data_IF_253869375151
#
_entry.id   IF_253869375151
#
_cell.length_a   1.000
_cell.length_b   1.000
_cell.length_c   1.000
_cell.angle_alpha   90.00
_cell.angle_beta   90.00
_cell.angle_gamma   90.00
#
_symmetry.space_group_name_H-M   'P 1'
#
loop_
_entity.id
_entity.type
_entity.pdbx_description
1 polymer ?
#
# COMPACT_ATOMS: atom_id res chain seq x y z
N UNK A 1 14.85 -3.86 -18.70
CA UNK A 1 16.69 -3.75 -18.05
C UNK A 1 16.19 -2.31 -17.69
N UNK A 2 16.22 -2.47 -16.37
CA UNK A 2 16.32 -1.79 -14.58
C UNK A 2 15.72 -2.19 -14.21
N UNK A 3 16.36 -3.10 -13.23
CA UNK A 3 16.07 -3.65 -12.03
C UNK A 3 17.09 -2.49 -11.00
N UNK A 4 16.25 -1.77 -11.15
CA UNK A 4 17.50 -0.72 -9.97
C UNK A 4 17.29 -1.79 -8.93
N UNK A 5 17.87 -2.27 -8.15
CA UNK A 5 17.91 -2.77 -7.02
C UNK A 5 17.31 -1.88 -5.69
N UNK A 6 16.17 -2.18 -5.69
CA UNK A 6 15.32 -1.09 -4.45
C UNK A 6 15.89 -1.56 -3.39
N UNK A 7 16.61 -0.24 -2.47
CA UNK A 7 17.33 -0.03 -1.13
C UNK A 7 16.00 -0.94 -0.45
N UNK A 8 16.55 -1.36 0.25
CA UNK A 8 15.95 -1.69 1.87
C UNK A 8 15.01 -1.24 2.60
N UNK A 9 13.85 -1.22 2.67
CA UNK A 9 12.72 -0.41 2.85
C UNK A 9 13.38 0.09 4.14
N UNK A 10 13.93 0.06 5.16
CA UNK A 10 14.43 0.62 6.63
C UNK A 10 15.22 1.99 5.96
N UNK A 11 16.21 1.40 4.89
CA UNK A 11 17.39 2.40 3.94
C UNK A 11 16.16 3.65 3.35
N UNK A 12 15.49 3.28 2.67
CA UNK A 12 14.06 3.96 1.75
C UNK A 12 13.57 4.73 2.87
N UNK A 13 13.15 4.08 4.14
CA UNK A 13 12.08 4.90 5.19
C UNK A 13 13.27 6.33 5.51
N UNK A 14 14.68 6.07 5.71
CA UNK A 14 15.33 7.01 6.56
C UNK A 14 15.55 8.32 5.41
N UNK A 15 15.86 8.42 4.43
CA UNK A 15 15.75 8.82 3.08
C UNK A 15 14.62 9.63 3.32
N UNK A 16 13.66 9.30 3.21
CA UNK A 16 11.88 9.49 3.19
C UNK A 16 11.77 10.43 4.83
N UNK A 17 12.29 9.90 5.68
CA UNK A 17 11.96 10.63 7.15
C UNK A 17 13.08 11.88 7.22
N UNK A 18 14.13 11.67 6.13
CA UNK A 18 15.24 13.04 6.32
C UNK A 18 14.86 14.21 5.23
N UNK A 19 13.75 13.75 4.25
CA UNK A 19 12.98 14.53 3.28
C UNK A 19 11.71 15.50 3.85
N UNK A 20 11.36 15.10 4.86
CA UNK A 20 10.09 15.86 5.58
C UNK A 20 9.13 15.66 5.77
N UNK A 21 8.99 14.14 4.97
CA UNK A 21 7.25 13.71 4.58
C UNK A 21 6.98 13.26 5.59
N UNK A 22 5.21 13.24 5.91
CA UNK A 22 4.12 13.33 6.68
C UNK A 22 4.16 12.02 6.56
N UNK A 23 4.12 10.97 7.61
CA UNK A 23 3.62 9.49 7.53
C UNK A 23 2.81 8.98 6.54
N UNK A 24 1.76 9.35 6.33
CA UNK A 24 0.74 9.21 5.55
C UNK A 24 1.73 9.51 3.78
N UNK A 25 2.58 10.57 3.41
CA UNK A 25 3.09 10.82 2.17
C UNK A 25 4.12 9.80 2.49
N UNK A 26 5.17 9.37 3.58
CA UNK A 26 5.79 8.30 3.41
C UNK A 26 5.45 6.67 2.95
N UNK A 27 4.14 6.10 3.41
CA UNK A 27 3.00 4.80 3.28
C UNK A 27 3.10 5.27 1.59
N UNK A 28 2.24 6.14 1.40
CA UNK A 28 1.71 6.15 -0.11
C UNK A 28 3.01 6.21 -1.11
N UNK A 29 3.98 7.05 -0.34
CA UNK A 29 5.30 6.61 -1.27
C UNK A 29 5.87 5.38 -1.37
N UNK A 30 6.32 4.56 -0.25
CA UNK A 30 6.66 3.27 -0.37
C UNK A 30 5.87 2.22 -1.48
N UNK A 31 4.33 2.49 -0.76
CA UNK A 31 3.41 1.76 -1.41
C UNK A 31 3.17 2.19 -3.13
N UNK A 32 3.34 3.20 -3.43
CA UNK A 32 4.05 3.56 -5.54
C UNK A 32 4.86 3.10 -5.79
N UNK A 33 6.28 3.00 -4.99
CA UNK A 33 7.28 2.14 -5.05
C UNK A 33 7.48 0.58 -4.72
N UNK A 34 6.37 0.31 -4.97
CA UNK A 34 6.11 -1.23 -5.44
C UNK A 34 6.18 -1.67 -3.99
N UNK A 35 7.06 -1.00 -2.72
CA UNK A 35 7.33 -2.05 -1.70
C UNK A 35 6.00 -3.07 -0.90
N UNK A 36 6.24 -4.12 -0.36
CA UNK A 36 5.33 -5.06 -0.13
C UNK A 36 4.46 -4.56 0.97
N UNK A 37 2.99 -4.33 1.12
CA UNK A 37 2.25 -3.66 2.26
C UNK A 37 3.07 -3.98 3.34
N UNK A 38 3.32 -4.90 3.86
CA UNK A 38 3.23 -6.04 5.22
C UNK A 38 5.12 -5.67 5.30
N UNK A 39 5.54 -5.15 4.65
CA UNK A 39 6.98 -4.33 4.94
C UNK A 39 6.44 -3.08 5.95
N UNK A 40 5.99 -2.55 4.83
CA UNK A 40 5.45 -1.11 5.08
C UNK A 40 5.21 -1.00 6.69
N UNK A 41 3.91 -1.80 6.71
CA UNK A 41 3.52 -1.61 8.08
C UNK A 41 4.35 -2.20 9.34
N UNK A 42 5.53 -3.04 8.76
CA UNK A 42 6.13 -3.25 9.77
C UNK A 42 7.58 -2.01 10.22
N UNK A 43 7.88 -2.37 9.08
CA UNK A 43 8.81 -0.88 9.60
C UNK A 43 8.54 0.67 10.01
N UNK A 44 7.26 0.68 9.73
CA UNK A 44 6.48 2.52 10.26
C UNK A 44 5.65 1.45 11.54
N UNK A 45 5.87 0.52 12.35
CA UNK A 45 4.89 -0.23 13.43
C UNK A 45 3.61 0.39 13.06
N UNK A 46 2.48 -0.07 12.46
CA UNK A 46 1.36 0.29 11.73
C UNK A 46 0.31 -0.39 12.38
N UNK A 47 -0.81 -0.16 12.83
CA UNK A 47 -1.89 -1.30 13.63
C UNK A 47 -2.90 -1.69 12.84
N UNK A 48 -3.68 -2.60 12.83
CA UNK A 48 -4.38 -2.62 12.08
C UNK A 48 -5.63 -1.70 11.69
N UNK A 49 -5.88 -0.95 12.94
CA UNK A 49 -6.45 0.37 13.32
C UNK A 49 -5.69 1.32 12.26
N UNK A 50 -4.63 1.66 12.24
CA UNK A 50 -4.43 2.74 11.99
C UNK A 50 -4.16 2.09 9.97
N UNK A 51 -3.88 1.32 9.56
CA UNK A 51 -3.78 1.04 8.36
C UNK A 51 -5.25 1.18 7.78
N UNK A 52 -6.34 0.71 8.34
CA UNK A 52 -7.50 0.96 8.01
C UNK A 52 -7.65 2.24 7.73
N UNK A 53 -7.44 3.18 8.18
CA UNK A 53 -7.63 4.61 8.48
C UNK A 53 -6.93 4.97 7.13
N UNK A 54 -5.67 4.79 7.18
CA UNK A 54 -4.64 5.27 6.15
C UNK A 54 -5.33 4.90 4.89
N UNK A 55 -5.04 3.47 4.46
CA UNK A 55 -6.16 3.31 3.02
C UNK A 55 -7.34 3.82 3.04
N UNK A 56 -8.52 3.98 3.89
CA UNK A 56 -9.75 4.96 3.28
C UNK A 56 -9.27 6.35 3.07
N UNK A 57 -8.46 6.77 3.84
CA UNK A 57 -7.82 8.12 3.46
C UNK A 57 -7.47 8.22 2.30
N UNK A 58 -6.30 7.39 2.12
CA UNK A 58 -5.90 7.97 1.01
C UNK A 58 -6.46 6.91 -0.51
N UNK A 59 -7.54 6.80 -0.36
CA UNK A 59 -7.73 5.40 -1.48
C UNK A 59 -6.45 4.81 -1.45
N UNK A 60 -5.94 4.22 -0.98
CA UNK A 60 -4.17 3.38 -1.37
C UNK A 60 -4.76 2.18 -2.38
N UNK A 61 -5.76 1.53 -2.34
CA UNK A 61 -6.12 0.43 -3.35
C UNK A 61 -6.62 1.08 -4.46
N UNK A 62 -6.70 2.20 -4.70
CA UNK A 62 -7.26 3.06 -6.14
C UNK A 62 -5.50 3.42 -6.24
N UNK A 63 -4.71 3.19 -6.24
CA UNK A 63 -3.29 3.59 -6.12
C UNK A 63 -2.77 2.88 -7.36
N UNK A 64 -2.73 1.90 -7.12
CA UNK A 64 -2.26 0.47 -7.78
C UNK A 64 -2.71 -0.63 -8.19
N UNK A 65 -2.57 -1.15 -9.70
CA UNK A 65 -2.79 -2.43 -9.58
C UNK A 65 -2.16 -3.87 -8.76
N UNK A 66 -2.67 -4.55 -8.96
CA UNK A 66 -2.02 -5.93 -8.05
C UNK A 66 -0.37 -6.32 -8.35
N UNK A 67 -0.20 -5.35 -10.01
CA UNK A 67 1.12 -5.98 -10.10
C UNK A 67 1.90 -4.68 -9.98
N UNK A 68 1.50 -3.88 -9.08
CA UNK A 68 2.06 -2.40 -8.49
C UNK A 68 2.27 -1.13 -9.48
N UNK A 69 1.47 -1.88 -10.73
CA UNK A 69 1.38 0.17 -11.73
C UNK A 69 0.37 0.53 -11.16
N UNK A 70 0.91 1.82 -11.11
CA UNK A 70 0.26 3.23 -10.77
C UNK A 70 -1.18 3.21 -11.97
N UNK A 71 -2.11 3.53 -11.46
CA UNK A 71 -3.47 4.33 -11.89
C UNK A 71 -3.28 5.01 -12.35
N UNK A 72 -3.45 5.66 -13.95
CA UNK A 72 -3.47 7.06 -14.12
C UNK A 72 -4.50 7.96 -13.70
N UNK A 73 -4.69 9.00 -13.67
CA UNK A 73 -6.02 9.84 -13.40
C UNK A 73 -7.05 10.54 -14.41
N UNK A 74 -7.18 9.48 -15.32
CA UNK A 74 -7.78 9.98 -16.09
C UNK A 74 -9.60 9.03 -15.90
N UNK A 75 -10.56 10.21 -16.40
CA UNK A 75 -11.47 9.31 -15.79
C UNK A 75 -12.34 8.57 -16.75
N UNK A 76 -11.64 8.35 -18.29
CA UNK A 76 -11.79 7.28 -19.41
C UNK A 76 -11.32 6.10 -18.56
N UNK A 77 -10.15 5.85 -17.86
CA UNK A 77 -10.03 4.67 -17.51
C UNK A 77 -10.48 4.07 -16.29
N UNK A 78 -11.75 5.07 -15.80
CA UNK A 78 -12.29 4.43 -14.63
C UNK A 78 -14.07 4.22 -14.45
N UNK A 79 -14.68 3.79 -14.04
CA UNK A 79 -16.00 3.36 -13.68
C UNK A 79 -16.24 3.30 -12.62
N UNK A 80 -17.36 2.97 -12.21
CA UNK A 80 -17.48 3.28 -10.13
C UNK A 80 -17.13 2.30 -9.68
N UNK A 81 -16.85 1.09 -9.98
CA UNK A 81 -16.37 -0.17 -9.15
C UNK A 81 -14.67 -0.63 -10.26
N UNK A 82 -14.78 -0.32 -11.50
CA UNK A 82 -13.73 -0.29 -12.17
C UNK A 82 -12.68 0.43 -12.42
N UNK A 83 -11.29 -0.10 -12.53
CA UNK A 83 -10.04 0.56 -12.87
C UNK A 83 -9.22 -0.24 -13.75
N UNK A 84 -8.56 0.96 -14.89
CA UNK A 84 -8.33 0.34 -16.08
C UNK A 84 -6.62 0.58 -15.70
N UNK A 85 -5.55 -0.71 -15.74
CA UNK A 85 -4.31 -0.33 -15.79
C UNK A 85 -3.90 -0.48 -17.34
N UNK A 86 -3.20 0.41 -17.68
CA UNK A 86 -2.76 0.30 -19.15
C UNK A 86 -1.45 -0.33 -19.25
N UNK A 87 -0.97 -0.50 -18.04
CA UNK A 87 0.76 -1.26 -18.25
C UNK A 87 -0.06 -3.19 -18.02
N UNK A 88 -1.29 -3.13 -17.59
CA UNK A 88 -1.40 -4.60 -17.61
C UNK A 88 -2.30 -5.12 -18.77
N UNK A 89 -2.88 -3.66 -19.09
CA UNK A 89 -4.38 -3.89 -20.14
C UNK A 89 -5.24 -4.31 -19.73
N UNK A 90 -5.98 -4.01 -18.73
CA UNK A 90 -7.31 -4.69 -17.79
C UNK A 90 -7.54 -4.34 -17.08
N UNK A 91 -9.09 -4.68 -17.04
CA UNK A 91 -9.86 -3.97 -15.61
C UNK A 91 -9.62 -4.54 -14.76
N UNK A 92 -9.83 -4.00 -13.42
CA UNK A 92 -9.59 -4.63 -12.10
C UNK A 92 -11.06 -3.88 -11.18
N UNK A 93 -11.70 -4.81 -10.34
CA UNK A 93 -12.56 -4.88 -9.69
C UNK A 93 -12.47 -3.96 -8.42
N UNK A 94 -12.91 -3.21 -8.04
CA UNK A 94 -12.32 -2.43 -5.77
C UNK A 94 -12.37 -3.92 -5.31
N UNK A 95 -12.86 -4.93 -5.57
CA UNK A 95 -12.81 -5.88 -4.69
C UNK A 95 -11.16 -6.96 -4.57
N UNK A 96 -11.20 -7.37 -5.70
CA UNK A 96 -9.63 -7.22 -6.16
C UNK A 96 -8.35 -6.08 -5.95
N UNK A 97 -8.61 -4.91 -6.10
CA UNK A 97 -7.68 -3.64 -5.51
C UNK A 97 -7.68 -3.85 -3.94
N UNK A 98 -8.79 -4.36 -3.33
CA UNK A 98 -8.84 -4.18 -1.50
C UNK A 98 -7.91 -4.88 -1.14
N UNK A 99 -7.78 -6.34 -1.60
CA UNK A 99 -7.31 -7.67 -1.37
C UNK A 99 -6.13 -7.58 -0.55
N UNK A 100 -5.09 -6.86 -1.36
CA UNK A 100 -3.90 -6.62 -0.55
C UNK A 100 -4.12 -6.04 1.03
N UNK A 101 -4.50 -5.01 0.94
CA UNK A 101 -4.47 -4.45 1.89
C UNK A 101 -5.86 -4.96 3.50
N UNK A 102 -6.69 -5.76 2.91
CA UNK A 102 -7.58 -6.14 3.66
C UNK A 102 -7.20 -7.70 4.26
N UNK A 103 -5.76 -8.70 3.33
CA UNK A 103 -5.08 -9.41 4.06
C UNK A 103 -4.15 -8.86 4.61
N UNK A 104 -3.40 -7.81 4.74
CA UNK A 104 -2.77 -7.16 5.54
C UNK A 104 -3.60 -6.61 6.95
N UNK A 105 -4.46 -5.70 7.47
CA UNK A 105 -5.16 -5.68 7.97
C UNK A 105 -5.42 -6.77 8.67
N UNK A 106 -5.88 -7.89 8.44
CA UNK A 106 -6.58 -9.03 8.64
C UNK A 106 -4.78 -9.88 9.49
N UNK A 107 -3.92 -9.69 8.68
CA UNK A 107 -2.75 -10.42 9.37
C UNK A 107 -2.33 -9.30 10.85
N UNK A 108 -2.39 -8.22 10.75
CA UNK A 108 -1.94 -7.15 11.58
C UNK A 108 -2.83 -7.78 12.79
N UNK A 109 -4.46 -7.77 12.63
CA UNK A 109 -5.25 -7.83 14.00
C UNK A 109 -5.03 -9.08 14.48
N UNK A 110 -4.95 -10.16 13.61
CA UNK A 110 -3.94 -11.19 14.61
C UNK A 110 -3.16 -11.29 15.31
N UNK A 111 -1.78 -10.48 14.74
CA UNK A 111 -0.63 -10.89 15.42
C UNK A 111 -1.22 -9.92 16.64
N UNK A 112 -1.59 -8.89 16.37
CA UNK A 112 -2.20 -7.70 17.90
C UNK A 112 -2.92 -8.77 19.36
N UNK A 113 -4.07 -9.55 18.81
CA UNK A 113 -4.83 -10.34 19.33
C UNK A 113 -3.57 -11.64 20.12
N UNK A 114 -3.04 -11.81 19.41
CA UNK A 114 -1.99 -13.13 19.65
C UNK A 114 -0.71 -12.34 21.03
N UNK A 115 -0.23 -11.33 20.28
CA UNK A 115 0.29 -10.33 21.72
C UNK A 115 -0.91 -9.82 22.94
N UNK A 116 -2.14 -9.92 22.74
CA UNK A 116 -2.86 -9.05 23.72
C UNK A 116 -2.95 -10.70 24.57
N UNK A 117 -2.88 -11.89 24.38
CA UNK A 117 -3.23 -13.32 24.83
C UNK A 117 -2.21 -13.89 25.35
N UNK A 118 -1.09 -13.17 25.38
CA UNK A 118 0.34 -13.83 25.89
C UNK A 118 0.78 -12.96 27.02
N UNK A 119 0.10 -12.07 27.67
CA UNK A 119 -0.14 -11.31 28.89
C UNK A 119 -0.75 -11.82 29.91
#
# INVERSE_FOLDING_TARGET
MTGLDKKPIRERLEDLRRSGLSREEIVKTLYLEKYPIFEITEALSISHEELRDISERLKLFLLRCPSGHRFLSDPALHAQDAHYCVECKRWFNELTLRDEIELEIKRLKEKEESLRSSF
#
